data_IF_473304881672
#
_entry.id   IF_473304881672
#
_cell.length_a   1.000
_cell.length_b   1.000
_cell.length_c   1.000
_cell.angle_alpha   90.00
_cell.angle_beta   90.00
_cell.angle_gamma   90.00
#
_symmetry.space_group_name_H-M   'P 1'
#
loop_
_entity.id
_entity.type
_entity.pdbx_description
1 polymer ?
#
# COMPACT_ATOMS: atom_id res chain seq x y z
N UNK A 1 11.69 -33.00 -75.88
CA UNK A 1 11.30 -33.33 -75.03
C UNK A 1 10.54 -32.63 -74.23
N UNK A 2 9.77 -32.53 -74.05
CA UNK A 2 8.52 -31.68 -72.93
C UNK A 2 8.64 -32.27 -72.03
N UNK A 3 9.20 -31.52 -70.63
CA UNK A 3 9.52 -31.99 -69.40
C UNK A 3 7.97 -31.30 -68.79
N UNK A 4 6.97 -32.24 -68.34
CA UNK A 4 5.75 -31.70 -67.94
C UNK A 4 5.62 -31.28 -66.16
N UNK A 5 6.16 -29.88 -66.09
CA UNK A 5 5.84 -29.95 -64.93
C UNK A 5 4.56 -30.14 -63.64
N UNK A 6 4.35 -31.08 -63.39
CA UNK A 6 3.74 -31.62 -62.43
C UNK A 6 3.14 -30.85 -61.33
N UNK A 7 2.54 -29.18 -61.44
CA UNK A 7 1.72 -28.33 -60.03
C UNK A 7 1.00 -29.59 -59.26
N UNK A 8 1.50 -30.10 -58.42
CA UNK A 8 0.69 -30.59 -57.11
C UNK A 8 -0.07 -29.41 -55.86
N UNK A 9 -1.43 -29.54 -56.69
CA UNK A 9 -2.36 -28.31 -55.98
C UNK A 9 -2.62 -29.64 -54.46
N UNK A 10 -1.82 -28.16 -53.85
CA UNK A 10 -2.59 -28.88 -52.18
C UNK A 10 -3.65 -28.07 -52.26
N UNK A 11 -4.79 -29.12 -51.97
CA UNK A 11 -5.83 -28.95 -51.29
C UNK A 11 -5.91 -28.13 -50.41
N UNK A 12 -6.05 -26.67 -49.86
CA UNK A 12 -6.82 -26.44 -48.79
C UNK A 12 -7.82 -26.47 -48.23
N UNK A 13 -8.06 -27.57 -47.17
CA UNK A 13 -9.04 -27.66 -46.59
C UNK A 13 -9.10 -26.18 -45.86
N UNK A 14 -10.48 -25.21 -46.28
CA UNK A 14 -11.41 -24.68 -45.70
C UNK A 14 -11.97 -24.69 -44.32
N UNK A 15 -12.33 -23.84 -43.48
CA UNK A 15 -13.05 -24.10 -42.27
C UNK A 15 -14.12 -24.48 -42.36
N UNK A 16 -15.34 -25.13 -42.04
CA UNK A 16 -16.36 -25.36 -42.14
C UNK A 16 -17.55 -24.04 -41.50
N UNK A 17 -18.85 -23.94 -41.84
CA UNK A 17 -19.22 -23.08 -41.13
C UNK A 17 -19.70 -23.54 -39.46
N UNK A 18 -20.15 -25.07 -39.87
CA UNK A 18 -19.87 -25.44 -38.29
C UNK A 18 -18.77 -25.42 -37.36
N UNK A 19 -17.98 -25.27 -38.17
CA UNK A 19 -16.63 -25.51 -36.99
C UNK A 19 -16.78 -23.89 -36.73
N UNK A 20 -16.85 -22.64 -37.35
CA UNK A 20 -16.90 -21.36 -37.04
C UNK A 20 -17.55 -21.49 -36.18
N UNK A 21 -19.39 -22.24 -36.13
CA UNK A 21 -19.82 -21.93 -34.76
C UNK A 21 -19.95 -22.20 -33.76
N UNK A 22 -19.00 -23.38 -33.90
CA UNK A 22 -18.41 -23.96 -32.77
C UNK A 22 -17.72 -23.50 -31.96
N UNK A 23 -16.88 -22.78 -32.59
CA UNK A 23 -15.62 -22.13 -31.60
C UNK A 23 -15.77 -20.85 -31.12
N UNK A 24 -16.68 -20.10 -32.16
CA UNK A 24 -17.51 -18.84 -31.25
C UNK A 24 -18.32 -19.46 -29.93
N UNK A 25 -19.28 -20.43 -30.23
CA UNK A 25 -20.02 -20.62 -29.35
C UNK A 25 -19.43 -20.88 -27.90
N UNK A 26 -18.18 -21.44 -28.31
CA UNK A 26 -16.89 -21.67 -27.21
C UNK A 26 -16.60 -20.82 -26.38
N UNK A 27 -16.16 -19.86 -27.35
CA UNK A 27 -15.49 -18.42 -27.19
C UNK A 27 -16.13 -17.47 -26.35
N UNK A 28 -17.69 -17.47 -26.70
CA UNK A 28 -18.40 -16.42 -26.08
C UNK A 28 -18.98 -17.03 -24.70
N UNK A 29 -18.98 -18.48 -24.79
CA UNK A 29 -19.16 -18.84 -23.01
C UNK A 29 -17.50 -18.43 -22.09
N UNK A 30 -16.46 -19.07 -22.81
CA UNK A 30 -15.53 -18.46 -22.34
C UNK A 30 -15.11 -16.80 -21.83
N UNK A 31 -15.48 -15.98 -22.26
CA UNK A 31 -15.63 -14.79 -22.48
C UNK A 31 -16.74 -13.93 -20.87
N UNK A 32 -17.48 -14.78 -21.49
CA UNK A 32 -18.85 -14.74 -20.23
C UNK A 32 -17.88 -14.93 -18.98
N UNK A 33 -17.58 -16.08 -18.77
CA UNK A 33 -16.49 -16.29 -17.40
C UNK A 33 -15.92 -16.03 -17.24
N UNK A 34 -14.96 -15.36 -18.20
CA UNK A 34 -13.60 -14.35 -17.84
C UNK A 34 -13.93 -13.13 -17.52
N UNK A 35 -14.99 -12.48 -17.84
CA UNK A 35 -15.47 -11.22 -17.88
C UNK A 35 -15.62 -10.80 -15.89
N UNK A 36 -15.56 -11.41 -15.09
CA UNK A 36 -15.66 -10.90 -13.73
C UNK A 36 -14.36 -11.70 -13.32
N UNK A 37 -13.45 -12.45 -14.01
CA UNK A 37 -12.16 -11.82 -13.24
C UNK A 37 -11.27 -10.49 -13.94
N UNK A 38 -11.25 -10.28 -14.75
CA UNK A 38 -11.13 -8.78 -15.21
C UNK A 38 -11.59 -8.19 -14.75
N UNK A 39 -12.55 -7.68 -14.11
CA UNK A 39 -13.29 -6.10 -13.25
C UNK A 39 -12.57 -6.21 -11.99
N UNK A 40 -12.37 -7.39 -10.94
CA UNK A 40 -12.15 -7.66 -9.81
C UNK A 40 -10.60 -7.60 -9.92
N UNK A 41 -9.80 -7.90 -10.53
CA UNK A 41 -8.57 -7.55 -11.19
C UNK A 41 -8.09 -6.19 -11.12
N UNK A 42 -8.87 -5.66 -11.87
CA UNK A 42 -8.85 -4.03 -11.68
C UNK A 42 -8.92 -3.18 -10.72
N UNK A 43 -9.80 -4.04 -10.16
CA UNK A 43 -9.80 -3.10 -8.62
C UNK A 43 -8.92 -3.43 -7.43
N UNK A 44 -8.46 -4.55 -7.66
CA UNK A 44 -7.77 -4.94 -6.90
C UNK A 44 -6.25 -4.25 -7.07
N UNK A 45 -5.85 -4.23 -8.63
CA UNK A 45 -4.79 -3.45 -8.95
C UNK A 45 -4.89 -1.92 -8.17
N UNK A 46 -5.55 -1.36 -8.24
CA UNK A 46 -6.21 0.00 -7.83
C UNK A 46 -6.35 0.33 -6.26
N UNK A 47 -6.86 -0.60 -5.54
CA UNK A 47 -6.49 -0.96 -3.96
C UNK A 47 -5.02 -1.28 -3.77
N UNK A 48 -3.86 -1.90 -4.63
CA UNK A 48 -3.03 -2.21 -3.94
C UNK A 48 -2.06 -0.95 -4.33
N UNK A 49 -2.22 0.23 -5.51
CA UNK A 49 -1.76 1.20 -5.88
C UNK A 49 -1.94 2.02 -5.03
N UNK A 50 -3.09 2.21 -4.07
CA UNK A 50 -3.56 3.07 -3.01
C UNK A 50 -2.48 3.23 -1.72
N UNK A 51 -2.70 1.37 -1.56
CA UNK A 51 -1.91 1.35 -0.49
C UNK A 51 -0.37 1.69 -0.69
N UNK A 52 0.56 1.79 -1.52
CA UNK A 52 1.60 1.80 -1.84
C UNK A 52 1.56 3.79 -1.77
N UNK A 53 0.98 4.21 -2.16
CA UNK A 53 0.92 5.48 -2.53
C UNK A 53 0.42 6.21 -0.41
N UNK A 54 0.03 5.48 -0.06
CA UNK A 54 -0.20 6.11 1.26
C UNK A 54 0.44 5.36 2.17
N UNK A 55 1.45 3.97 2.21
CA UNK A 55 2.67 3.90 3.03
C UNK A 55 4.03 4.92 2.63
N UNK A 56 4.12 5.63 1.47
CA UNK A 56 5.14 6.51 0.85
C UNK A 56 4.60 7.81 1.92
N UNK A 57 2.91 8.15 1.81
CA UNK A 57 2.49 8.92 2.37
C UNK A 57 2.80 9.04 4.07
N UNK A 58 3.01 7.83 4.60
CA UNK A 58 3.12 7.86 6.12
C UNK A 58 4.39 8.10 6.55
N UNK A 59 5.56 7.38 5.31
CA UNK A 59 7.01 7.89 5.58
C UNK A 59 7.31 8.79 5.29
N UNK A 60 6.95 9.91 4.63
CA UNK A 60 6.45 11.72 4.54
C UNK A 60 6.65 12.01 5.64
N UNK A 61 5.26 11.60 6.02
CA UNK A 61 4.64 12.42 7.31
C UNK A 61 5.58 12.53 8.33
N UNK A 62 6.09 10.79 8.83
CA UNK A 62 7.15 10.55 9.79
C UNK A 62 8.37 11.12 9.88
N UNK A 63 8.67 11.55 8.34
CA UNK A 63 10.05 12.55 8.24
C UNK A 63 9.47 13.96 9.11
N UNK A 64 8.31 14.46 8.37
CA UNK A 64 7.92 15.69 8.75
C UNK A 64 7.73 16.42 10.30
N UNK A 65 7.11 15.31 10.64
CA UNK A 65 6.76 14.69 11.62
C UNK A 65 8.14 15.00 13.02
N UNK A 66 8.93 14.05 12.38
CA UNK A 66 10.12 13.98 13.55
C UNK A 66 11.38 15.68 13.02
N UNK A 67 11.24 16.24 11.66
CA UNK A 67 11.82 17.21 11.86
C UNK A 67 11.43 18.69 12.67
N UNK A 68 9.96 18.61 11.94
CA UNK A 68 9.05 19.99 12.21
C UNK A 68 8.58 19.91 13.75
N UNK A 69 8.13 18.81 14.26
CA UNK A 69 7.58 18.84 15.70
C UNK A 69 8.46 18.79 16.88
N UNK A 70 8.01 19.65 17.62
CA UNK A 70 8.83 19.85 18.89
C UNK A 70 8.71 18.53 19.85
N UNK A 71 9.08 17.28 19.16
CA UNK A 71 9.27 15.65 20.30
C UNK A 71 9.32 16.11 21.40
N UNK A 72 11.20 16.51 21.55
CA UNK A 72 11.89 16.83 22.61
C UNK A 72 11.37 17.63 23.65
N UNK A 73 10.32 18.64 23.30
CA UNK A 73 9.99 19.30 24.26
C UNK A 73 8.28 18.43 25.23
N UNK A 74 8.11 17.33 24.31
CA UNK A 74 6.50 17.19 24.59
C UNK A 74 7.13 15.87 25.56
N UNK A 75 8.02 14.84 25.23
CA UNK A 75 9.05 13.92 25.83
C UNK A 75 9.25 14.47 27.11
N UNK A 76 9.82 15.34 27.16
CA UNK A 76 10.58 16.40 28.48
C UNK A 76 9.53 16.98 29.15
N UNK A 77 7.69 16.76 29.26
CA UNK A 77 6.80 17.23 30.18
C UNK A 77 5.55 16.03 30.12
N UNK A 78 5.29 15.26 29.17
CA UNK A 78 4.38 14.21 29.22
C UNK A 78 4.85 13.00 30.10
N UNK A 79 4.51 12.43 30.71
CA UNK A 79 4.50 11.08 31.16
C UNK A 79 4.31 10.08 29.94
N UNK A 80 5.23 9.60 29.28
CA UNK A 80 5.11 8.54 28.49
C UNK A 80 5.26 7.31 28.81
N UNK A 81 3.52 6.56 28.53
CA UNK A 81 3.37 4.70 28.61
C UNK A 81 4.55 4.27 28.28
N UNK A 82 3.91 3.14 28.30
CA UNK A 82 4.94 1.73 27.81
C UNK A 82 4.46 1.61 26.15
N UNK A 83 5.47 1.32 25.82
CA UNK A 83 4.59 1.02 24.17
C UNK A 83 3.96 -0.51 24.56
N UNK A 84 3.90 -0.95 25.49
CA UNK A 84 3.17 -2.74 25.78
C UNK A 84 2.18 -1.83 25.96
N UNK A 85 1.71 -1.06 26.29
CA UNK A 85 0.21 -0.25 27.48
C UNK A 85 0.07 0.71 26.08
N UNK A 86 -1.06 1.61 26.12
CA UNK A 86 -1.60 2.61 25.69
C UNK A 86 -0.79 3.51 25.13
N UNK A 87 -0.74 3.63 23.85
CA UNK A 87 0.42 4.76 24.03
C UNK A 87 -0.30 6.28 24.15
N UNK A 88 0.79 7.40 23.81
CA UNK A 88 0.47 8.70 24.04
C UNK A 88 0.17 9.37 23.03
N UNK A 89 -0.91 9.70 22.48
CA UNK A 89 -1.52 10.79 21.29
C UNK A 89 -0.74 11.93 21.42
N UNK A 90 0.51 12.05 20.41
CA UNK A 90 0.29 13.41 19.84
C UNK A 90 -0.54 14.35 19.57
N UNK A 91 -0.77 15.51 20.32
CA UNK A 91 -1.94 16.65 19.87
C UNK A 91 -2.06 16.97 18.92
N UNK A 92 -2.97 16.56 18.44
CA UNK A 92 -3.48 16.94 16.92
C UNK A 92 -3.36 18.53 16.48
N UNK A 93 -3.03 19.43 17.29
CA UNK A 93 -2.76 20.86 17.08
C UNK A 93 -1.86 21.27 15.81
N UNK A 94 -1.58 21.99 15.05
CA UNK A 94 -1.15 22.37 13.95
C UNK A 94 0.21 21.93 13.50
N UNK A 95 0.43 21.07 14.03
CA UNK A 95 1.74 19.84 13.94
C UNK A 95 1.57 18.93 12.93
N UNK A 96 0.78 18.37 13.01
CA UNK A 96 0.39 17.62 12.22
C UNK A 96 -0.49 17.62 11.34
N UNK A 97 0.49 17.28 9.88
CA UNK A 97 0.07 17.59 8.47
C UNK A 97 -1.11 17.28 7.93
N UNK A 98 -2.14 17.39 7.88
CA UNK A 98 -3.49 16.83 7.27
C UNK A 98 -2.98 16.72 5.59
N UNK A 99 -2.67 15.30 5.60
CA UNK A 99 -1.83 15.02 4.21
C UNK A 99 -2.64 14.60 3.14
N UNK A 100 -2.74 15.29 2.17
CA UNK A 100 -3.78 14.52 0.67
C UNK A 100 -2.74 13.60 -0.23
N UNK A 101 -3.27 13.06 -1.00
CA UNK A 101 -2.68 11.84 -1.53
C UNK A 101 -4.05 11.74 -3.04
N UNK A 102 -3.69 12.58 -3.64
CA UNK A 102 -5.13 12.55 -5.06
C UNK A 102 -6.24 13.07 -4.19
N UNK A 103 -7.12 12.45 -4.52
CA UNK A 103 -8.20 13.26 -4.26
C UNK A 103 -8.72 12.81 -2.32
N UNK A 104 -8.19 11.77 -1.85
CA UNK A 104 -8.34 11.23 -0.26
C UNK A 104 -7.51 12.10 0.15
N UNK A 105 -8.25 12.74 1.51
CA UNK A 105 -7.67 13.32 2.66
C UNK A 105 -7.52 12.18 3.76
N UNK A 106 -6.18 12.14 4.49
CA UNK A 106 -6.10 11.48 5.41
C UNK A 106 -5.71 11.79 6.82
N UNK A 107 -6.47 11.70 7.76
CA UNK A 107 -6.18 11.67 9.09
C UNK A 107 -4.93 11.09 9.62
N UNK A 108 -4.04 12.19 10.01
CA UNK A 108 -2.87 11.66 10.50
C UNK A 108 -3.13 11.68 12.37
N UNK A 109 -2.62 10.13 12.76
CA UNK A 109 -2.60 10.23 13.95
C UNK A 109 -1.25 10.12 14.57
N UNK A 110 -0.30 10.97 15.83
CA UNK A 110 1.34 9.73 16.45
C UNK A 110 0.68 9.40 17.43
N UNK A 111 1.81 8.38 17.64
CA UNK A 111 1.55 8.32 18.73
C UNK A 111 2.75 7.64 19.19
N UNK A 112 3.04 8.39 20.73
CA UNK A 112 4.64 7.87 21.18
C UNK A 112 4.02 7.31 22.27
N UNK A 113 5.06 6.59 22.53
CA UNK A 113 5.66 5.63 23.51
C UNK A 113 6.82 5.34 24.17
N UNK A 114 7.53 4.68 24.94
CA UNK A 114 8.78 4.34 25.30
C UNK A 114 8.84 2.97 25.52
N UNK A 115 10.26 2.51 25.19
CA UNK A 115 10.49 1.27 25.24
C UNK A 115 11.65 1.07 26.63
N UNK A 116 11.90 -0.34 27.01
CA UNK A 116 13.25 0.02 28.18
C UNK A 116 13.97 -0.52 27.29
N UNK A 117 15.45 0.15 27.05
CA UNK A 117 16.14 -0.55 26.44
C UNK A 117 17.40 -0.35 27.54
N UNK A 118 18.18 -1.48 27.29
CA UNK A 118 19.91 -1.47 27.54
C UNK A 118 20.53 -1.01 26.63
N UNK A 119 21.73 -0.23 27.17
CA UNK A 119 22.69 0.50 26.64
C UNK A 119 23.62 -0.96 26.62
N UNK A 120 25.08 -0.54 25.76
CA UNK A 120 26.46 -1.10 25.60
C UNK A 120 27.01 -0.82 27.17
N UNK A 121 27.25 -1.22 27.90
CA UNK A 121 27.73 -0.37 29.92
C UNK A 121 26.49 -0.95 30.78
N UNK A 122 25.33 -1.69 30.34
CA UNK A 122 24.23 -1.81 31.42
C UNK A 122 23.61 -0.82 32.01
N UNK A 123 23.78 0.54 31.38
CA UNK A 123 22.68 1.47 31.81
C UNK A 123 21.32 1.07 31.21
N UNK A 124 20.00 1.29 32.00
CA UNK A 124 19.12 1.72 31.25
C UNK A 124 18.64 2.92 31.08
N UNK A 125 18.34 2.51 29.57
CA UNK A 125 17.85 3.62 28.17
C UNK A 125 16.53 3.48 27.91
N UNK A 126 15.61 4.77 27.89
CA UNK A 126 14.48 5.02 27.66
C UNK A 126 14.51 4.97 26.17
N UNK A 127 13.94 4.02 25.22
CA UNK A 127 14.20 4.64 23.50
C UNK A 127 12.46 5.06 23.45
N UNK A 128 12.36 6.13 22.77
CA UNK A 128 11.02 6.67 22.48
C UNK A 128 11.15 5.93 21.30
N UNK A 129 9.50 5.71 20.94
CA UNK A 129 9.12 5.56 19.58
C UNK A 129 7.99 6.15 19.16
N UNK A 130 8.12 6.58 18.16
CA UNK A 130 7.12 7.33 17.24
C UNK A 130 6.13 6.41 16.25
N UNK A 131 5.28 6.17 16.50
CA UNK A 131 4.16 5.49 14.89
C UNK A 131 3.55 6.69 14.96
N UNK A 132 3.26 6.55 13.42
CA UNK A 132 2.60 7.34 12.52
C UNK A 132 1.51 6.41 12.19
N UNK A 133 0.38 6.78 12.16
CA UNK A 133 -0.96 6.55 11.72
C UNK A 133 -1.96 7.11 10.27
N UNK A 134 -2.03 6.54 9.16
CA UNK A 134 -3.08 6.98 8.47
C UNK A 134 -4.27 6.64 8.57
N UNK A 135 -5.37 7.85 9.05
CA UNK A 135 -6.98 7.02 8.81
C UNK A 135 -7.49 7.87 6.99
N UNK A 136 -8.15 7.06 6.94
CA UNK A 136 -9.33 7.54 6.03
C UNK A 136 -10.84 7.52 6.52
N UNK A 137 -11.26 8.41 6.92
CA UNK A 137 -12.65 8.40 7.84
C UNK A 137 -12.55 7.51 9.27
N UNK A 138 -12.84 6.60 9.42
CA UNK A 138 -12.86 5.55 10.75
C UNK A 138 -11.80 4.11 10.65
N UNK A 139 -11.49 4.35 9.31
CA UNK A 139 -10.35 2.83 9.30
C UNK A 139 -9.00 3.70 8.55
N UNK A 140 -8.27 3.25 9.60
CA UNK A 140 -6.96 2.67 9.50
C UNK A 140 -6.32 2.01 8.01
N UNK A 141 -5.72 3.05 7.20
CA UNK A 141 -5.10 2.47 5.93
C UNK A 141 -3.45 2.08 6.30
N UNK A 142 -2.50 2.75 6.59
CA UNK A 142 -1.88 2.14 6.96
C UNK A 142 -0.83 2.65 8.02
N UNK A 143 -0.13 2.92 8.68
CA UNK A 143 1.39 2.80 9.64
C UNK A 143 2.77 2.70 8.95
N UNK A 144 3.61 3.67 10.24
CA UNK A 144 4.87 3.41 9.85
C UNK A 144 5.18 3.93 11.61
N UNK A 145 6.43 3.23 11.91
CA UNK A 145 7.33 3.87 13.11
C UNK A 145 8.49 3.98 13.23
N UNK A 146 9.35 4.83 13.91
CA UNK A 146 10.33 5.34 13.82
C UNK A 146 11.27 5.34 15.65
N UNK A 147 12.47 5.59 15.97
CA UNK A 147 12.69 5.75 17.15
C UNK A 147 13.17 7.26 17.24
N UNK A 148 12.71 7.75 17.83
CA UNK A 148 13.48 9.50 18.45
C UNK A 148 14.49 9.49 19.57
N UNK A 149 15.12 9.71 19.20
CA UNK A 149 16.33 10.25 20.55
C UNK A 149 15.92 11.26 21.28
N UNK A 150 15.87 11.50 22.37
CA UNK A 150 15.60 12.56 23.32
C UNK A 150 17.08 13.16 23.49
N UNK A 151 17.19 14.02 23.88
CA UNK A 151 18.34 14.68 24.20
C UNK A 151 18.93 15.27 25.05
#
# INVERSE_FOLDING_TARGET
>A
MKNGYKIQKNKEKGFTLLEILAALAILGVLVVVMIPFFTNYAVFTSKAEENVDAINLAEKVMYEVVEDYPLDSYISRASIANCDTTPNLLPSGNGLPKNISGDKVYEVKGLLCSRPGKQSGGENVNLYQLKIELWNEQTMVTETFTYVNYK
#
